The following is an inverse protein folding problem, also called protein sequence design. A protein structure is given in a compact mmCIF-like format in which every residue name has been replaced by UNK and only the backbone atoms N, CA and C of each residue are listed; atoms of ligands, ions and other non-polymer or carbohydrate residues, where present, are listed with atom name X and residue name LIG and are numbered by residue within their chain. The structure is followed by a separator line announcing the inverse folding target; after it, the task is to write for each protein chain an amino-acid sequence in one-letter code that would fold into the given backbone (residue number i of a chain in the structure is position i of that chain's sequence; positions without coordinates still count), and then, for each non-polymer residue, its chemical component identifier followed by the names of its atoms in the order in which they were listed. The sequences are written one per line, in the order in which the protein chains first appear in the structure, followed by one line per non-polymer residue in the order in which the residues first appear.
data_IF_962369738471
#
_entry.id   IF_962369738471
#
_cell.length_a   1.000
_cell.length_b   1.000
_cell.length_c   1.000
_cell.angle_alpha   90.00
_cell.angle_beta   90.00
_cell.angle_gamma   90.00
#
_symmetry.space_group_name_H-M   'P 1'
#
loop_
_entity.id
_entity.type
_entity.pdbx_description
1 polymer ?
#
# COMPACT_ATOMS: atom_id res chain seq x y z
N UNK A 1 -0.69 7.84 -2.41
CA UNK A 1 -1.30 6.57 -3.14
C UNK A 1 -2.72 6.84 -3.24
N UNK A 2 -3.64 7.66 -2.59
CA UNK A 2 -5.08 7.92 -2.81
C UNK A 2 -5.55 8.28 -4.23
N UNK A 3 -4.40 8.49 -5.06
CA UNK A 3 -4.79 9.53 -6.15
C UNK A 3 -4.38 8.50 -7.59
N UNK A 4 -4.19 7.26 -6.96
CA UNK A 4 -3.61 6.63 -8.01
C UNK A 4 -4.73 5.94 -8.56
N UNK A 5 -5.33 5.49 -9.75
CA UNK A 5 -6.01 5.26 -10.25
C UNK A 5 -6.22 3.23 -9.96
N UNK A 6 -7.33 2.64 -10.27
CA UNK A 6 -7.46 1.70 -9.73
C UNK A 6 -6.65 0.23 -10.34
N UNK A 7 -6.27 0.38 -11.54
CA UNK A 7 -5.41 -0.70 -12.33
C UNK A 7 -3.59 -0.22 -12.13
N UNK A 8 -3.28 1.24 -11.70
CA UNK A 8 -2.32 1.35 -10.90
C UNK A 8 -2.06 1.10 -9.63
N UNK A 9 -2.89 0.99 -8.62
CA UNK A 9 -2.66 0.19 -7.30
C UNK A 9 -3.07 -1.47 -7.66
N UNK A 10 -3.58 -1.80 -8.64
CA UNK A 10 -3.25 -3.48 -9.01
C UNK A 10 -2.41 -3.83 -9.04
N UNK A 11 -1.33 -3.06 -10.23
CA UNK A 11 -0.15 -3.13 -10.27
C UNK A 11 0.93 -2.67 -9.29
N UNK A 12 0.47 -2.24 -8.57
CA UNK A 12 1.58 -2.33 -6.74
C UNK A 12 1.33 -3.27 -6.34
N UNK A 13 0.44 -3.70 -6.13
CA UNK A 13 -0.53 -4.49 -5.18
C UNK A 13 0.47 -5.96 -5.58
N UNK A 14 0.61 -6.19 -6.95
CA UNK A 14 1.25 -7.33 -7.10
C UNK A 14 3.28 -7.52 -7.16
N UNK A 15 3.37 -6.29 -6.46
CA UNK A 15 5.05 -5.76 -6.47
C UNK A 15 4.97 -6.00 -4.93
N UNK A 16 4.43 -6.01 -4.09
CA UNK A 16 4.30 -5.99 -2.59
C UNK A 16 3.66 -7.14 -2.06
N UNK A 17 5.26 -7.70 -1.63
CA UNK A 17 4.47 -8.88 -0.39
C UNK A 17 3.16 -8.42 0.59
N UNK A 18 2.69 -9.95 0.74
CA UNK A 18 1.89 -9.89 1.87
C UNK A 18 2.23 -10.06 2.99
N UNK A 19 3.37 -9.86 4.11
CA UNK A 19 3.95 -9.22 5.04
C UNK A 19 4.15 -7.99 4.96
N UNK A 20 4.70 -7.46 4.06
CA UNK A 20 5.23 -6.06 4.14
C UNK A 20 3.78 -5.30 3.98
N UNK A 21 2.76 -5.66 3.12
CA UNK A 21 1.37 -5.28 3.16
C UNK A 21 0.33 -4.63 4.51
N UNK A 22 0.50 -6.17 5.51
CA UNK A 22 0.33 -6.43 6.77
C UNK A 22 0.85 -5.82 7.35
N UNK A 23 2.00 -5.40 7.60
CA UNK A 23 2.59 -4.03 8.25
C UNK A 23 2.50 -2.66 7.91
N UNK A 24 2.25 -2.48 6.84
CA UNK A 24 1.93 -1.17 6.12
C UNK A 24 0.58 -0.53 6.45
N UNK A 25 -0.26 -1.45 6.78
CA UNK A 25 -1.63 -1.34 6.29
C UNK A 25 -2.46 -0.90 8.35
N UNK A 26 -1.25 -1.33 9.25
CA UNK A 26 -1.35 -0.58 10.92
C UNK A 26 -1.45 0.81 10.83
N UNK A 27 -0.79 1.57 10.15
CA UNK A 27 -0.73 3.05 9.94
C UNK A 27 -1.55 3.31 9.03
N UNK A 28 -2.27 3.03 8.19
CA UNK A 28 -2.74 3.38 7.05
C UNK A 28 -4.55 3.99 7.65
N UNK A 29 -4.15 5.28 6.57
CA UNK A 29 -6.20 5.93 7.36
C UNK A 29 -7.00 5.03 6.72
N UNK A 30 -8.06 5.16 6.91
CA UNK A 30 -8.76 4.13 6.48
C UNK A 30 -9.67 4.16 5.18
N UNK A 31 -9.37 5.65 4.24
CA UNK A 31 -9.81 5.54 3.04
C UNK A 31 -8.50 5.16 2.38
N UNK A 32 -7.89 4.91 2.68
CA UNK A 32 -6.48 4.13 1.76
C UNK A 32 -6.63 2.91 2.27
N UNK A 33 -6.89 1.77 3.06
CA UNK A 33 -7.17 0.77 3.59
C UNK A 33 -8.08 0.50 2.42
N UNK A 34 -9.63 0.69 2.56
CA UNK A 34 -10.62 0.43 2.19
C UNK A 34 -10.02 0.32 0.29
N UNK A 35 -9.35 1.48 -0.28
CA UNK A 35 -8.95 1.29 -1.59
C UNK A 35 -7.83 0.50 -2.10
N UNK A 36 -7.30 -0.27 -0.98
CA UNK A 36 -6.29 -1.10 -0.82
C UNK A 36 -6.71 -2.58 -1.39
N UNK A 37 -8.10 -2.75 -0.24
CA UNK A 37 -9.05 -3.71 -0.22
C UNK A 37 -9.31 -3.71 -1.75
N UNK A 38 -10.24 -2.86 -2.16
CA UNK A 38 -10.95 -2.54 -3.11
C UNK A 38 -10.40 -3.35 -4.29
N UNK A 39 -9.06 -3.12 -4.05
CA UNK A 39 -8.01 -3.45 -6.02
C UNK A 39 -7.47 -4.90 -5.29
N UNK A 40 -7.83 -5.62 -4.61
CA UNK A 40 -7.22 -7.18 -3.67
C UNK A 40 -8.50 -8.00 -4.47
N UNK A 41 -8.03 -9.18 -4.59
CA UNK A 41 -9.30 -10.41 -5.10
C UNK A 41 -9.60 -10.30 -3.18
N UNK A 42 -11.41 -11.16 -3.40
CA UNK A 42 -12.04 -11.12 -2.41
C UNK A 42 -11.02 -12.37 -1.31
N UNK A 43 -10.86 -13.22 -1.53
CA UNK A 43 -9.96 -14.36 -0.87
C UNK A 43 -8.81 -13.52 -0.72
N UNK A 44 -7.77 -12.49 -1.12
CA UNK A 44 -6.87 -11.89 -0.48
C UNK A 44 -7.14 -10.85 0.13
N UNK A 45 -8.24 -10.15 0.34
CA UNK A 45 -8.84 -9.41 1.05
C UNK A 45 -8.97 -10.03 2.63
N UNK A 46 -9.57 -10.65 2.23
CA UNK A 46 -10.42 -11.74 3.88
C UNK A 46 -9.23 -12.06 4.72
N UNK A 47 -8.22 -12.91 3.76
CA UNK A 47 -7.05 -13.16 4.61
C UNK A 47 -6.19 -12.34 5.53
N UNK A 48 -5.86 -11.17 4.52
CA UNK A 48 -5.24 -9.71 4.94
C UNK A 48 -5.86 -9.15 6.10
N UNK A 49 -7.15 -9.25 6.17
CA UNK A 49 -7.83 -9.06 7.00
C UNK A 49 -7.54 -9.50 8.43
N UNK A 50 -7.73 -11.00 8.37
CA UNK A 50 -8.06 -12.22 9.69
C UNK A 50 -6.06 -12.01 9.87
N UNK A 51 -5.43 -11.69 9.10
CA UNK A 51 -3.43 -11.33 9.47
C UNK A 51 -4.14 -10.36 10.20
N UNK A 52 -4.67 -8.99 9.89
CA UNK A 52 -4.48 -7.75 10.42
C UNK A 52 -4.93 -8.21 12.39
N UNK A 53 -6.24 -8.64 12.23
CA UNK A 53 -7.12 -8.95 13.33
C UNK A 53 -6.08 -10.20 14.67
N UNK A 54 -5.42 -10.66 13.75
CA UNK A 54 -4.36 -11.76 14.74
C UNK A 54 -2.88 -11.11 14.94
N UNK A 55 -2.18 -10.28 14.09
CA UNK A 55 -1.64 -9.83 14.12
C UNK A 55 -1.02 -8.99 15.33
N UNK A 56 0.55 -9.93 16.16
CA UNK A 56 0.54 -8.63 17.94
C UNK A 56 1.00 -7.61 17.04
N UNK A 57 1.26 -6.86 18.17
CA UNK A 57 1.58 -5.12 18.14
C UNK A 57 2.69 -4.88 17.54
N UNK A 58 3.17 -3.95 16.08
CA UNK A 58 4.77 -3.73 15.51
C UNK A 58 5.03 -2.27 16.21
N UNK A 59 6.30 -2.37 16.16
CA UNK A 59 6.56 -0.76 16.13
C UNK A 59 6.55 -0.02 15.43
N UNK A 60 6.17 1.37 15.96
CA UNK A 60 5.32 2.61 14.33
C UNK A 60 7.09 2.70 13.77
N UNK A 61 8.63 2.24 14.06
CA UNK A 61 9.26 2.12 13.25
C UNK A 61 9.59 1.55 11.98
N UNK A 62 8.72 0.03 12.02
CA UNK A 62 9.13 -0.82 11.51
C UNK A 62 7.58 -0.82 10.32
N UNK A 63 6.39 -0.01 10.79
CA UNK A 63 5.31 0.23 10.37
C UNK A 63 5.46 1.25 9.32
N UNK A 64 6.42 2.24 9.72
CA UNK A 64 6.62 3.85 8.56
C UNK A 64 7.99 2.82 7.74
N UNK A 65 8.98 2.22 8.24
CA UNK A 65 9.79 1.48 6.92
C UNK A 65 8.78 0.83 6.23
N UNK A 66 7.83 -0.24 6.85
CA UNK A 66 7.51 -0.82 5.16
C UNK A 66 6.27 0.39 4.48
N UNK A 67 6.33 1.30 4.87
CA UNK A 67 5.20 2.17 3.97
C UNK A 67 6.17 3.09 3.11
N UNK A 68 6.95 3.32 3.42
CA UNK A 68 8.52 3.97 2.87
C UNK A 68 8.66 3.21 1.66
N UNK A 69 8.67 1.47 1.94
CA UNK A 69 9.45 0.62 1.30
C UNK A 69 8.12 0.42 -0.15
N UNK A 70 6.59 0.07 -0.06
CA UNK A 70 5.90 0.30 -0.85
C UNK A 70 5.42 1.65 -1.79
N UNK A 71 6.36 2.86 -1.02
CA UNK A 71 6.21 4.13 -1.98
C UNK A 71 7.47 3.78 -2.93
N UNK A 72 8.57 3.36 -2.70
CA UNK A 72 9.47 3.40 -3.41
C UNK A 72 9.31 2.53 -4.65
N UNK A 73 8.98 1.15 -4.16
CA UNK A 73 7.65 0.22 -5.29
C UNK A 73 7.03 1.39 -6.20
N UNK A 74 6.31 2.18 -5.66
CA UNK A 74 4.83 2.88 -6.28
C UNK A 74 5.89 3.89 -7.55
N UNK A 75 7.22 4.56 -6.62
CA UNK A 75 7.98 5.58 -7.69
C UNK A 75 8.61 5.08 -8.51
N UNK A 76 9.49 3.55 -8.12
CA UNK A 76 9.72 2.82 -9.52
C UNK A 76 8.65 2.49 -11.18
N UNK A 77 7.33 1.95 -10.17
CA UNK A 77 6.66 1.78 -11.03
C UNK A 77 6.23 3.06 -11.83
N UNK A 78 6.68 4.36 -11.22
CA UNK A 78 5.85 5.10 -11.96
C UNK A 78 6.84 5.75 -13.17
N UNK A 79 8.09 5.46 -12.49
CA UNK A 79 9.12 6.17 -13.49
C UNK A 79 9.64 5.04 -14.77
N UNK A 80 8.77 3.82 -14.42
CA UNK A 80 8.48 2.75 -15.28
C UNK A 80 7.14 3.29 -16.73
N UNK A 81 6.32 3.85 -15.83
CA UNK A 81 5.44 4.13 -17.19
C UNK A 81 3.96 2.90 -16.89
N UNK A 82 4.70 2.33 -15.71
CA UNK A 82 3.47 1.32 -15.39
C UNK A 82 2.16 1.76 -14.72
N UNK A 83 2.37 2.94 -13.22
CA UNK A 83 1.47 3.38 -12.85
C UNK A 83 1.50 4.92 -12.48
N UNK A 84 0.73 5.82 -12.65
CA UNK A 84 0.39 7.12 -12.60
C UNK A 84 0.03 7.93 -11.28
N UNK A 85 0.83 7.77 -10.49
CA UNK A 85 0.37 8.82 -9.25
C UNK A 85 0.13 9.63 -9.33
N UNK A 86 -1.47 9.65 -9.45
CA UNK A 86 -1.97 11.04 -9.09
C UNK A 86 -1.30 12.14 -8.63
N UNK A 87 -1.02 13.36 -9.23
CA UNK A 87 -0.58 14.26 -8.76
C UNK A 87 0.30 15.04 -8.86
N UNK A 88 0.51 15.93 -10.69
CA UNK A 88 2.10 16.32 -10.76
C UNK A 88 2.07 17.98 -9.70
N UNK A 89 3.09 17.24 -8.91
CA UNK A 89 3.61 18.48 -8.16
C UNK A 89 3.33 18.41 -6.92
N UNK A 90 4.00 17.90 -5.77
CA UNK A 90 3.93 17.74 -4.27
C UNK A 90 4.49 17.10 -3.55
N UNK A 91 5.94 17.60 -3.70
CA UNK A 91 7.13 17.45 -2.42
C UNK A 91 6.19 17.54 -1.31
N UNK A 92 6.15 16.61 -0.59
CA UNK A 92 5.79 16.41 0.93
C UNK A 92 6.34 15.51 1.27
N UNK A 93 7.58 15.40 1.46
CA UNK A 93 8.86 15.01 2.23
C UNK A 93 9.95 16.22 2.61
N UNK A 94 9.35 16.67 3.60
CA UNK A 94 10.04 17.46 4.56
C UNK A 94 9.82 17.35 5.82
#
# INVERSE_FOLDING_TARGET
LIDVDDRGMQTLLREVSSDQLLLALRGAPEPLREKIFKNMSSRAAEMLKDDLEAAAPAKLSDVEAAQKEILTVARRLSDAGEINLGGSGGEEFV
#
